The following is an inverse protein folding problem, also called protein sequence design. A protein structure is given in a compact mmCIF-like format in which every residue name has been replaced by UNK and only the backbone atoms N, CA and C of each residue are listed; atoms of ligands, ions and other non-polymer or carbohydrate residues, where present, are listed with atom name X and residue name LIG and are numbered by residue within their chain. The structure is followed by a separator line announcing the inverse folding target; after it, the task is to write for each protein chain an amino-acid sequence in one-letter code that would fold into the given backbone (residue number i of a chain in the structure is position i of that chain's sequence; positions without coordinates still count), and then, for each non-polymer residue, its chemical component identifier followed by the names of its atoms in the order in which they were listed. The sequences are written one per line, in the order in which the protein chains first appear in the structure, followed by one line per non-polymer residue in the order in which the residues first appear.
data_IF_564146735406
#
_entry.id   IF_564146735406
#
_cell.length_a   1.000
_cell.length_b   1.000
_cell.length_c   1.000
_cell.angle_alpha   90.00
_cell.angle_beta   90.00
_cell.angle_gamma   90.00
#
_symmetry.space_group_name_H-M   'P 1'
#
loop_
_entity.id
_entity.type
_entity.pdbx_description
1 polymer ?
#
# COMPACT_ATOMS: atom_id res chain seq x y z
N UNK A 1 -22.27 -33.52 26.17
CA UNK A 1 -21.71 -33.53 24.90
C UNK A 1 -22.53 -31.92 23.86
N UNK A 2 -21.93 -31.15 23.87
CA UNK A 2 -22.93 -30.49 23.31
C UNK A 2 -22.73 -30.69 21.35
N UNK A 3 -23.42 -30.54 20.76
CA UNK A 3 -23.58 -30.72 19.48
C UNK A 3 -22.96 -29.70 18.77
N UNK A 4 -22.19 -29.91 17.80
CA UNK A 4 -21.29 -29.25 16.94
C UNK A 4 -22.03 -27.87 16.13
N UNK A 5 -22.19 -26.49 16.25
CA UNK A 5 -23.00 -25.96 15.39
C UNK A 5 -21.93 -25.55 13.74
N UNK A 6 -23.15 -25.42 12.79
CA UNK A 6 -22.70 -25.65 11.48
C UNK A 6 -22.24 -24.15 11.44
N UNK A 7 -21.03 -24.44 10.15
CA UNK A 7 -20.18 -22.94 10.26
C UNK A 7 -20.89 -21.92 9.74
N UNK A 8 -20.72 -20.94 10.08
CA UNK A 8 -21.31 -19.34 9.67
C UNK A 8 -20.34 -18.63 8.68
N UNK A 9 -20.90 -18.20 7.82
CA UNK A 9 -20.46 -17.21 6.79
C UNK A 9 -19.77 -15.46 7.59
N UNK A 10 -18.51 -15.56 7.06
CA UNK A 10 -17.74 -14.40 7.72
C UNK A 10 -18.52 -13.22 7.20
N UNK A 11 -19.09 -12.34 8.06
CA UNK A 11 -19.10 -10.79 7.81
C UNK A 11 -18.30 -10.10 8.39
N UNK A 12 -17.64 -9.72 7.53
CA UNK A 12 -16.75 -8.14 7.67
C UNK A 12 -16.52 -7.44 8.83
N UNK A 13 -17.93 -7.19 9.28
CA UNK A 13 -17.85 -6.12 9.80
C UNK A 13 -18.32 -6.68 11.48
N UNK A 14 -18.64 -7.86 11.44
CA UNK A 14 -19.08 -8.51 13.13
C UNK A 14 -17.72 -8.97 13.54
N UNK A 15 -16.92 -9.61 12.76
CA UNK A 15 -15.64 -10.78 13.29
C UNK A 15 -14.11 -9.68 13.51
N UNK A 16 -13.70 -9.15 14.13
CA UNK A 16 -12.93 -8.77 14.79
C UNK A 16 -11.98 -10.19 15.09
N UNK A 17 -12.31 -11.36 15.14
CA UNK A 17 -11.49 -12.53 15.12
C UNK A 17 -10.98 -13.80 13.84
N UNK A 18 -10.60 -12.83 13.53
CA UNK A 18 -9.84 -13.86 11.86
C UNK A 18 -9.00 -15.17 12.50
N UNK A 19 -9.73 -16.26 12.47
CA UNK A 19 -8.61 -17.11 12.43
C UNK A 19 -8.80 -18.27 14.47
N UNK A 20 -9.12 -16.92 15.00
CA UNK A 20 -8.95 -17.55 16.60
C UNK A 20 -9.84 -18.81 16.91
N UNK A 21 -11.05 -18.60 16.07
CA UNK A 21 -12.38 -19.40 16.81
C UNK A 21 -12.58 -20.61 15.85
N UNK A 22 -11.19 -20.66 15.02
CA UNK A 22 -11.89 -22.39 13.66
C UNK A 22 -11.75 -23.25 14.57
N UNK A 23 -12.64 -24.50 14.37
CA UNK A 23 -12.37 -25.89 14.71
C UNK A 23 -10.70 -26.45 14.25
N UNK A 24 -10.25 -27.27 14.88
CA UNK A 24 -9.28 -28.19 14.75
C UNK A 24 -9.67 -29.04 12.98
N UNK A 25 -8.89 -29.32 12.24
CA UNK A 25 -9.20 -29.59 10.63
C UNK A 25 -9.94 -28.79 9.83
N UNK A 26 -10.34 -27.22 10.63
CA UNK A 26 -10.47 -26.64 9.39
C UNK A 26 -9.43 -25.58 9.39
N UNK A 27 -8.16 -25.49 9.93
CA UNK A 27 -7.02 -24.96 9.74
C UNK A 27 -6.39 -25.45 8.75
N UNK A 28 -6.59 -27.22 8.71
CA UNK A 28 -6.15 -27.86 7.79
C UNK A 28 -6.65 -27.94 6.93
N UNK A 29 -7.91 -27.90 6.26
CA UNK A 29 -8.99 -27.59 5.36
C UNK A 29 -9.05 -26.43 4.71
N UNK A 30 -8.28 -25.18 5.43
CA UNK A 30 -7.65 -24.06 4.37
C UNK A 30 -6.49 -23.79 4.65
N UNK A 31 -5.67 -24.31 5.31
CA UNK A 31 -4.01 -24.68 4.20
C UNK A 31 -4.60 -25.60 3.41
N UNK A 32 -4.90 -26.55 2.83
CA UNK A 32 -5.11 -27.28 1.55
C UNK A 32 -5.78 -26.48 0.44
N UNK A 33 -6.46 -25.57 0.91
CA UNK A 33 -7.62 -24.78 0.39
C UNK A 33 -6.86 -23.51 -0.52
N UNK A 34 -6.06 -23.60 0.28
CA UNK A 34 -5.24 -22.19 0.47
C UNK A 34 -4.05 -22.55 -0.73
N UNK A 35 -3.74 -24.02 -0.28
CA UNK A 35 -2.41 -24.37 -1.31
C UNK A 35 -2.28 -25.12 -2.33
N UNK A 36 -3.84 -25.05 -2.95
CA UNK A 36 -4.35 -25.13 -4.39
C UNK A 36 -3.68 -23.83 -4.85
N UNK A 37 -2.54 -23.65 -5.46
CA UNK A 37 -1.88 -22.37 -6.20
C UNK A 37 -2.47 -22.71 -7.76
N UNK A 38 -3.88 -22.11 -8.02
CA UNK A 38 -4.05 -21.76 -9.38
C UNK A 38 -3.11 -20.41 -9.82
N UNK A 39 -1.56 -20.37 -10.56
CA UNK A 39 -1.26 -19.17 -10.42
C UNK A 39 -1.18 -18.94 -11.53
N UNK A 40 -1.60 -17.50 -12.32
CA UNK A 40 -1.96 -16.73 -13.43
C UNK A 40 -0.40 -16.17 -12.86
N UNK A 41 0.44 -16.03 -14.11
CA UNK A 41 1.12 -15.23 -14.81
C UNK A 41 1.04 -13.72 -14.93
N UNK A 42 1.27 -12.71 -14.38
CA UNK A 42 1.15 -11.34 -15.24
C UNK A 42 1.34 -10.96 -16.33
N UNK A 43 0.52 -10.59 -17.49
CA UNK A 43 1.24 -10.12 -18.76
C UNK A 43 2.31 -8.64 -18.44
N UNK A 44 3.39 -9.25 -18.12
CA UNK A 44 4.07 -7.88 -17.48
C UNK A 44 5.76 -8.04 -18.97
N UNK A 45 6.27 -7.18 -18.95
CA UNK A 45 8.01 -7.39 -19.75
C UNK A 45 9.17 -7.36 -18.32
N UNK A 46 8.82 -6.72 -17.07
CA UNK A 46 9.63 -7.28 -16.27
C UNK A 46 10.27 -8.32 -16.01
N UNK A 47 11.30 -8.42 -14.86
CA UNK A 47 11.96 -9.58 -14.31
C UNK A 47 11.32 -10.10 -13.20
N UNK A 48 9.95 -10.26 -13.06
CA UNK A 48 9.02 -10.60 -11.71
C UNK A 48 10.39 -12.08 -11.70
N UNK A 49 10.59 -12.52 -10.47
CA UNK A 49 11.04 -13.43 -9.76
C UNK A 49 10.09 -14.65 -9.83
N UNK A 50 10.46 -15.35 -10.15
CA UNK A 50 9.92 -16.62 -10.51
C UNK A 50 9.37 -17.15 -8.59
N UNK A 51 8.50 -17.73 -8.39
CA UNK A 51 8.02 -18.42 -6.80
C UNK A 51 9.24 -19.48 -6.91
N UNK A 52 9.66 -20.40 -6.05
CA UNK A 52 10.09 -21.22 -5.86
C UNK A 52 9.42 -22.67 -5.73
N UNK A 53 9.80 -23.41 -5.92
CA UNK A 53 8.89 -24.87 -5.97
C UNK A 53 9.28 -25.18 -4.49
N UNK A 54 8.18 -26.09 -3.90
CA UNK A 54 8.53 -26.52 -2.62
C UNK A 54 7.56 -26.19 -1.79
N UNK A 55 7.62 -26.74 -0.41
CA UNK A 55 6.54 -26.65 0.44
C UNK A 55 6.59 -25.48 0.77
N UNK A 56 5.01 -24.61 0.87
CA UNK A 56 4.77 -23.30 1.18
C UNK A 56 3.79 -23.53 2.75
N UNK A 57 4.33 -22.68 3.36
CA UNK A 57 3.99 -22.43 4.73
C UNK A 57 3.15 -21.10 4.97
N UNK A 58 2.54 -20.82 5.79
CA UNK A 58 1.58 -19.53 6.37
C UNK A 58 2.05 -19.20 7.43
N UNK A 59 3.16 -18.01 7.12
CA UNK A 59 3.97 -17.46 8.60
C UNK A 59 3.21 -16.82 9.82
N UNK A 60 3.43 -17.11 10.82
CA UNK A 60 2.84 -16.48 11.96
C UNK A 60 3.81 -15.43 12.66
N UNK A 61 3.56 -13.97 12.42
CA UNK A 61 4.31 -13.02 13.25
C UNK A 61 3.79 -13.74 14.85
N UNK A 62 5.29 -13.71 15.66
CA UNK A 62 4.84 -13.83 17.25
C UNK A 62 4.17 -13.14 18.02
N UNK A 63 2.76 -13.45 18.34
CA UNK A 63 1.33 -12.57 19.28
C UNK A 63 0.90 -13.72 20.03
N UNK A 64 1.16 -13.80 21.28
CA UNK A 64 0.64 -14.54 22.39
C UNK A 64 -1.04 -15.10 22.51
N UNK A 65 -1.94 -14.60 21.63
CA UNK A 65 -3.08 -14.47 21.71
C UNK A 65 -3.61 -15.19 20.41
N UNK A 66 -3.24 -16.13 19.57
CA UNK A 66 -3.82 -16.57 18.41
C UNK A 66 -3.39 -16.12 16.80
N UNK A 67 -3.51 -16.45 16.07
CA UNK A 67 -3.55 -16.34 14.78
C UNK A 67 -3.89 -14.95 14.01
N UNK A 68 -3.59 -14.46 13.46
CA UNK A 68 -3.72 -12.92 12.76
C UNK A 68 -3.01 -12.78 11.64
N UNK A 69 -3.67 -12.23 11.08
CA UNK A 69 -3.18 -11.52 9.37
C UNK A 69 -2.32 -10.72 9.58
N UNK A 70 -1.20 -10.26 8.45
CA UNK A 70 -0.34 -9.30 8.99
C UNK A 70 -1.11 -7.87 8.48
N UNK A 71 -2.37 -7.99 7.77
CA UNK A 71 -3.09 -6.99 8.12
C UNK A 71 -4.41 -7.16 7.24
N UNK A 72 -5.37 -6.59 7.83
CA UNK A 72 -7.08 -6.77 7.47
C UNK A 72 -6.73 -5.48 6.91
N UNK A 73 -7.84 -5.70 5.42
CA UNK A 73 -8.15 -3.59 4.94
C UNK A 73 -9.26 -3.83 4.44
N UNK A 74 -9.98 -2.79 4.43
CA UNK A 74 -11.50 -2.89 3.86
C UNK A 74 -11.93 -3.50 2.41
N UNK A 75 -11.23 -4.39 1.92
CA UNK A 75 -11.70 -5.57 0.63
C UNK A 75 -10.84 -6.95 0.66
N UNK A 76 -9.83 -7.13 1.91
CA UNK A 76 -9.24 -8.29 1.97
C UNK A 76 -8.28 -8.35 3.34
N UNK A 77 -7.49 -9.87 3.15
CA UNK A 77 -7.03 -10.31 4.17
C UNK A 77 -5.37 -10.40 3.64
N UNK A 78 -4.29 -9.91 4.45
CA UNK A 78 -2.63 -10.18 3.99
C UNK A 78 -2.18 -11.09 4.74
N UNK A 79 -1.72 -12.15 4.29
CA UNK A 79 -0.49 -13.30 4.93
C UNK A 79 0.65 -13.04 4.28
N UNK A 80 1.70 -13.38 4.99
CA UNK A 80 3.02 -13.89 4.36
C UNK A 80 3.13 -15.42 4.96
N UNK A 81 3.90 -16.02 3.40
CA UNK A 81 3.79 -17.49 3.31
C UNK A 81 5.56 -17.41 3.08
N UNK A 82 6.40 -18.29 3.29
CA UNK A 82 7.64 -18.92 3.17
C UNK A 82 7.50 -20.38 3.06
N UNK A 83 8.27 -20.46 1.47
CA UNK A 83 8.57 -21.73 0.84
C UNK A 83 10.23 -22.30 2.17
N UNK A 84 9.92 -23.34 2.40
CA UNK A 84 10.86 -23.90 3.03
C UNK A 84 11.57 -24.74 2.64
N UNK A 85 12.78 -26.05 2.51
CA UNK A 85 13.85 -27.05 2.20
C UNK A 85 13.29 -28.11 3.77
N UNK A 86 13.51 -28.98 3.54
CA UNK A 86 13.43 -30.32 4.50
C UNK A 86 14.46 -29.71 5.99
N UNK A 87 15.23 -28.89 5.86
CA UNK A 87 15.49 -28.55 7.26
C UNK A 87 14.53 -27.19 7.97
N UNK A 88 13.51 -26.70 7.71
CA UNK A 88 12.80 -25.78 7.64
C UNK A 88 13.27 -24.43 8.23
N UNK A 89 14.43 -24.22 6.66
CA UNK A 89 15.00 -23.05 5.98
C UNK A 89 14.24 -21.88 4.83
N UNK A 90 13.69 -20.67 5.31
CA UNK A 90 13.49 -20.50 4.31
C UNK A 90 13.96 -20.26 3.25
N UNK A 91 13.58 -20.78 1.80
CA UNK A 91 14.14 -20.66 0.60
C UNK A 91 13.62 -19.77 0.14
N UNK A 92 11.95 -19.35 -0.04
CA UNK A 92 11.25 -18.25 -0.58
C UNK A 92 10.23 -17.73 0.26
N UNK A 93 9.78 -16.32 -0.07
CA UNK A 93 8.53 -15.47 0.65
C UNK A 93 7.74 -14.57 -0.46
N UNK A 94 6.58 -15.10 0.16
CA UNK A 94 5.72 -14.34 -0.73
C UNK A 94 4.56 -13.62 0.32
N UNK A 95 3.72 -12.14 -0.09
CA UNK A 95 2.54 -11.97 0.76
C UNK A 95 1.78 -12.43 0.05
N UNK A 96 0.42 -13.28 0.20
CA UNK A 96 -0.83 -13.81 0.16
C UNK A 96 -2.22 -12.42 0.79
N UNK A 97 -2.36 -11.66 -0.89
CA UNK A 97 -3.48 -10.89 -0.47
C UNK A 97 -4.69 -11.26 -1.24
N UNK A 98 -5.60 -11.90 0.32
CA UNK A 98 -7.10 -12.36 -0.21
C UNK A 98 -7.94 -11.08 -0.86
N UNK A 99 -8.79 -10.95 -1.81
CA UNK A 99 -9.30 -9.86 -1.59
C UNK A 99 -10.99 -10.43 -2.28
N UNK A 100 -11.93 -9.79 -1.71
CA UNK A 100 -13.30 -9.89 -1.12
C UNK A 100 -14.10 -9.06 -2.10
N UNK A 101 -14.09 -8.39 -3.25
CA UNK A 101 -14.34 -7.18 -4.04
C UNK A 101 -16.44 -7.25 -3.56
N UNK A 102 -16.85 -8.65 -3.69
CA UNK A 102 -18.44 -8.49 -2.87
C UNK A 102 -18.78 -8.93 -5.01
N UNK A 103 -19.76 -9.48 -5.32
CA UNK A 103 -20.20 -9.70 -6.28
C UNK A 103 -20.24 -8.87 -7.66
N UNK A 104 -21.34 -7.52 -7.00
CA UNK A 104 -21.32 -6.57 -8.20
C UNK A 104 -20.20 -6.40 -8.65
N UNK A 105 -18.82 -6.46 -7.72
CA UNK A 105 -17.97 -5.41 -8.20
C UNK A 105 -16.72 -6.65 -8.70
N UNK A 106 -16.84 -7.54 -8.46
CA UNK A 106 -16.13 -8.81 -9.73
C UNK A 106 -17.18 -8.80 -10.95
N UNK A 107 -18.31 -8.23 -10.98
CA UNK A 107 -18.65 -8.59 -12.54
C UNK A 107 -18.09 -7.41 -13.22
N UNK A 108 -17.55 -6.54 -12.64
CA UNK A 108 -17.69 -5.39 -13.56
C UNK A 108 -16.19 -5.77 -14.08
N UNK A 109 -16.40 -5.32 -15.57
CA UNK A 109 -15.14 -5.72 -16.81
C UNK A 109 -13.89 -4.67 -16.19
N UNK A 110 -14.33 -3.45 -15.92
CA UNK A 110 -13.06 -2.87 -15.40
C UNK A 110 -12.40 -2.85 -14.46
N UNK A 111 -12.54 -3.82 -13.70
CA UNK A 111 -11.70 -4.54 -12.51
C UNK A 111 -10.69 -5.63 -13.21
N UNK A 112 -10.68 -6.09 -14.48
CA UNK A 112 -10.28 -7.07 -15.03
C UNK A 112 -9.22 -6.38 -16.18
N UNK A 113 -8.14 -7.23 -16.80
CA UNK A 113 -7.33 -6.96 -17.38
C UNK A 113 -8.46 -7.30 -18.95
N UNK A 114 -8.35 -6.11 -20.18
CA UNK A 114 -9.01 -6.32 -21.14
C UNK A 114 -10.64 -6.41 -20.91
N UNK A 115 -11.26 -6.11 -19.51
CA UNK A 115 -12.68 -6.99 -19.45
C UNK A 115 -12.92 -7.91 -19.54
N UNK A 116 -11.87 -9.06 -18.89
CA UNK A 116 -12.22 -10.59 -19.15
C UNK A 116 -12.16 -10.82 -17.40
N UNK A 117 -13.30 -10.88 -17.06
CA UNK A 117 -14.04 -11.09 -16.08
C UNK A 117 -13.28 -12.53 -15.35
N UNK A 118 -12.62 -12.72 -13.98
CA UNK A 118 -12.24 -13.62 -13.43
C UNK A 118 -10.52 -13.94 -14.13
N UNK A 119 -10.16 -12.88 -14.91
CA UNK A 119 -9.06 -12.96 -15.48
C UNK A 119 -8.28 -12.14 -14.78
N UNK A 120 -6.83 -11.27 -15.07
CA UNK A 120 -6.06 -10.98 -14.16
C UNK A 120 -6.66 -9.70 -13.46
N UNK A 121 -6.56 -9.36 -12.53
CA UNK A 121 -7.22 -8.31 -11.55
C UNK A 121 -6.27 -6.90 -12.02
N UNK A 122 -6.90 -5.86 -12.02
CA UNK A 122 -6.88 -4.27 -12.33
C UNK A 122 -5.47 -4.22 -11.34
N UNK A 123 -5.40 -4.55 -10.28
CA UNK A 123 -4.75 -3.98 -8.77
C UNK A 123 -3.24 -5.13 -9.86
N UNK A 124 -3.39 -6.38 -10.06
CA UNK A 124 -1.69 -6.57 -10.80
C UNK A 124 -1.15 -5.84 -11.83
N UNK A 125 -2.30 -5.95 -12.74
CA UNK A 125 -2.23 -4.82 -14.38
C UNK A 125 -1.38 -3.69 -14.37
N UNK A 126 -2.08 -2.53 -13.17
CA UNK A 126 -2.03 -1.17 -12.92
C UNK A 126 -0.63 -1.23 -12.18
N UNK A 127 -0.07 -2.15 -10.80
CA UNK A 127 1.13 -1.90 -10.47
C UNK A 127 2.45 -2.59 -11.14
N UNK A 128 2.30 -3.81 -11.82
CA UNK A 128 3.45 -3.97 -12.80
C UNK A 128 3.61 -3.13 -13.82
N UNK A 129 2.36 -2.92 -14.36
CA UNK A 129 2.77 -1.43 -15.33
C UNK A 129 3.37 -0.33 -14.89
N UNK A 130 3.09 0.03 -14.00
CA UNK A 130 4.25 1.27 -12.81
C UNK A 130 5.82 0.39 -13.17
N UNK A 131 5.96 -0.73 -12.54
CA UNK A 131 7.22 -1.28 -12.17
C UNK A 131 7.71 -1.38 -13.48
N UNK A 132 6.83 -2.11 -14.27
CA UNK A 132 7.56 -1.95 -16.03
C UNK A 132 8.21 -0.76 -16.79
N UNK A 133 7.50 0.47 -16.23
CA UNK A 133 7.65 1.70 -16.49
C UNK A 133 9.12 2.36 -15.82
N UNK A 134 9.04 1.92 -14.47
CA UNK A 134 10.37 2.54 -13.84
C UNK A 134 11.39 2.17 -14.43
N UNK A 135 11.24 0.67 -14.34
CA UNK A 135 12.68 -0.69 -15.16
C UNK A 135 13.03 0.11 -16.44
N UNK A 136 12.10 0.33 -17.37
CA UNK A 136 12.28 1.07 -18.64
C UNK A 136 12.81 2.38 -18.83
N UNK A 137 12.44 2.90 -17.88
CA UNK A 137 12.81 4.03 -17.17
C UNK A 137 14.89 4.25 -16.89
N UNK A 138 14.49 3.56 -15.71
CA UNK A 138 16.54 3.15 -14.93
C UNK A 138 15.97 2.20 -14.75
N UNK A 139 17.10 1.06 -15.56
CA UNK A 139 17.23 -0.46 -14.89
C UNK A 139 17.18 -0.48 -12.64
N UNK A 140 16.30 -1.43 -12.56
CA UNK A 140 16.57 -1.18 -10.84
C UNK A 140 15.85 -0.63 -10.00
N UNK A 141 14.87 0.80 -10.82
CA UNK A 141 14.45 1.85 -9.49
C UNK A 141 12.95 0.87 -10.00
N UNK A 142 12.57 -0.42 -10.68
CA UNK A 142 10.99 -1.41 -10.25
C UNK A 142 11.47 -1.35 -8.64
N UNK A 143 12.39 -1.22 -7.85
CA UNK A 143 12.58 -1.10 -6.07
C UNK A 143 11.96 -0.30 -5.59
N UNK A 144 11.31 0.71 -6.14
CA UNK A 144 10.10 1.66 -5.69
C UNK A 144 8.68 1.48 -5.56
N UNK A 145 8.27 0.18 -6.24
CA UNK A 145 6.96 0.01 -6.09
C UNK A 145 6.93 -1.47 -6.06
N UNK A 146 5.84 -2.38 -4.73
CA UNK A 146 5.62 -3.29 -4.96
C UNK A 146 5.31 -4.31 -6.42
N UNK A 147 6.06 -5.22 -6.40
CA UNK A 147 5.89 -6.14 -7.58
C UNK A 147 4.93 -6.91 -7.17
N UNK A 148 3.80 -7.24 -8.37
CA UNK A 148 2.46 -8.21 -8.44
C UNK A 148 3.23 -9.29 -9.05
N UNK A 149 3.72 -10.61 -8.07
CA UNK A 149 4.50 -11.35 -8.53
C UNK A 149 3.26 -12.65 -9.42
N UNK A 150 1.96 -12.32 -9.20
CA UNK A 150 1.34 -13.11 -9.72
C UNK A 150 -0.23 -13.54 -9.25
N UNK A 151 -1.58 -14.17 -9.48
CA UNK A 151 -2.95 -13.81 -9.32
C UNK A 151 -3.04 -15.37 -9.19
N UNK A 152 -4.44 -15.32 -8.62
CA UNK A 152 -4.81 -16.82 -8.60
C UNK A 152 -6.11 -16.88 -7.47
N UNK A 153 -6.70 -18.31 -7.56
CA UNK A 153 -7.71 -18.56 -6.29
C UNK A 153 -9.17 -17.65 -6.48
N UNK A 154 -9.17 -17.78 -8.48
CA UNK A 154 -10.77 -17.29 -8.53
C UNK A 154 -11.58 -17.93 -8.28
N UNK A 155 -12.81 -17.67 -7.11
CA UNK A 155 -14.08 -17.80 -6.99
C UNK A 155 -15.02 -16.75 -7.48
N UNK A 156 -15.88 -17.58 -8.41
CA UNK A 156 -17.01 -16.57 -8.91
C UNK A 156 -17.75 -16.70 -8.58
N UNK A 157 -18.49 -15.65 -7.82
CA UNK A 157 -19.98 -15.66 -7.35
C UNK A 157 -20.94 -16.06 -7.84
N UNK A 158 -21.24 -16.43 -9.29
CA UNK A 158 -22.16 -16.89 -10.19
C UNK A 158 -23.34 -17.64 -9.40
N UNK A 159 -25.07 -17.73 -9.78
CA UNK A 159 -25.40 -18.66 -8.65
C UNK A 159 -25.34 -19.51 -9.39
N UNK A 160 -25.67 -20.80 -9.08
CA UNK A 160 -25.67 -22.26 -10.03
C UNK A 160 -27.41 -22.27 -8.88
N UNK A 161 -28.29 -22.61 -10.13
CA UNK A 161 -29.55 -22.94 -9.76
C UNK A 161 -29.84 -24.75 -9.35
N UNK A 162 -30.22 -25.11 -8.55
CA UNK A 162 -30.18 -26.11 -7.86
C UNK A 162 -31.18 -26.67 -8.77
N UNK A 163 -30.86 -27.94 -9.63
CA UNK A 163 -31.89 -28.84 -10.23
C UNK A 163 -32.83 -29.83 -9.80
N UNK A 164 -32.52 -29.92 -8.51
CA UNK A 164 -33.59 -30.43 -7.39
C UNK A 164 -34.82 -29.58 -7.05
N UNK A 165 -34.02 -28.54 -7.06
CA UNK A 165 -34.72 -27.48 -5.95
C UNK A 165 -35.84 -26.26 -6.55
N UNK A 166 -34.88 -25.86 -7.54
CA UNK A 166 -35.25 -24.34 -8.36
C UNK A 166 -34.69 -23.40 -7.91
N UNK A 167 -34.83 -23.46 -6.80
CA UNK A 167 -33.34 -21.94 -5.95
C UNK A 167 -32.02 -21.82 -6.45
N UNK A 168 -31.83 -20.73 -6.42
CA UNK A 168 -30.68 -20.20 -6.74
C UNK A 168 -30.05 -20.07 -5.39
N UNK A 169 -28.67 -20.72 -5.85
CA UNK A 169 -28.07 -20.90 -4.40
C UNK A 169 -26.11 -20.35 -4.86
N UNK A 170 -25.78 -19.17 -4.06
CA UNK A 170 -24.58 -18.82 -3.99
C UNK A 170 -23.62 -19.82 -3.47
N UNK A 171 -22.64 -20.23 -4.35
CA UNK A 171 -22.25 -21.75 -3.43
C UNK A 171 -20.31 -20.75 -3.13
N UNK A 172 -20.29 -19.67 -3.95
CA UNK A 172 -19.10 -19.48 -3.50
C UNK A 172 -18.75 -17.60 -3.04
N UNK A 173 -18.36 -17.14 -2.06
CA UNK A 173 -17.69 -15.49 -2.05
C UNK A 173 -17.07 -15.19 -3.21
N UNK A 174 -17.45 -14.11 -4.21
CA UNK A 174 -16.54 -13.56 -4.92
C UNK A 174 -15.11 -12.83 -4.30
N UNK A 175 -13.67 -14.01 -5.12
CA UNK A 175 -12.79 -13.93 -4.53
C UNK A 175 -11.77 -14.21 -5.37
N UNK A 176 -10.53 -13.67 -4.86
CA UNK A 176 -9.40 -13.48 -5.78
C UNK A 176 -8.22 -13.37 -5.28
N UNK A 177 -7.38 -14.14 -5.19
CA UNK A 177 -5.62 -13.55 -4.73
C UNK A 177 -4.49 -12.72 -5.11
N UNK A 178 -4.05 -12.32 -4.53
CA UNK A 178 -2.44 -11.42 -5.33
C UNK A 178 -1.50 -12.18 -4.61
N UNK A 179 -0.46 -11.94 -5.39
CA UNK A 179 0.84 -12.71 -4.65
C UNK A 179 1.94 -11.28 -5.09
N UNK A 180 2.24 -11.25 -4.03
CA UNK A 180 2.75 -9.64 -3.69
C UNK A 180 4.56 -9.73 -3.31
N UNK A 181 5.36 -9.16 -3.56
CA UNK A 181 6.57 -9.66 -2.66
C UNK A 181 6.09 -9.10 -1.29
N UNK A 182 6.96 -9.72 -0.83
CA UNK A 182 7.27 -8.96 0.68
C UNK A 182 8.48 -8.01 1.22
N UNK A 183 7.41 -7.04 1.83
CA UNK A 183 8.38 -5.87 2.41
C UNK A 183 8.54 -6.36 4.03
N UNK A 184 9.72 -6.18 4.28
CA UNK A 184 10.19 -6.93 6.06
C UNK A 184 10.03 -6.27 7.30
N UNK A 185 10.04 -4.63 6.85
CA UNK A 185 9.91 -3.15 7.97
C UNK A 185 8.83 -3.06 8.04
N UNK A 186 7.23 -3.53 7.66
CA UNK A 186 6.20 -2.92 7.58
C UNK A 186 6.35 -1.38 6.53
N UNK A 187 5.19 -0.56 7.38
CA UNK A 187 4.86 0.27 6.63
C UNK A 187 5.42 1.46 7.03
N UNK A 188 5.38 3.03 6.34
CA UNK A 188 5.92 4.05 7.09
C UNK A 188 4.94 4.76 7.98
N UNK A 189 3.42 4.07 7.85
CA UNK A 189 2.69 5.12 9.14
C UNK A 189 3.05 4.12 10.33
N UNK A 190 3.40 3.05 10.42
CA UNK A 190 3.95 2.18 11.37
C UNK A 190 5.48 2.91 11.97
N UNK A 191 6.06 3.18 10.97
CA UNK A 191 7.02 4.28 11.16
C UNK A 191 7.26 5.33 11.74
N UNK A 192 6.37 6.15 11.19
CA UNK A 192 5.89 7.14 11.98
C UNK A 192 5.30 7.19 13.14
N UNK A 193 4.95 6.46 13.73
CA UNK A 193 3.97 6.08 15.21
C UNK A 193 5.63 5.98 16.08
N UNK A 194 6.07 4.92 15.15
CA UNK A 194 7.49 4.46 16.40
C UNK A 194 8.52 5.73 16.66
N UNK A 195 8.60 6.58 15.35
CA UNK A 195 9.20 8.38 15.77
C UNK A 195 8.49 9.15 15.99
N UNK A 196 7.33 9.31 16.83
CA UNK A 196 6.59 10.24 17.37
C UNK A 196 7.04 9.88 18.97
N UNK A 197 6.48 8.35 19.16
CA UNK A 197 6.66 8.18 20.51
C UNK A 197 8.65 8.09 20.67
N UNK A 198 9.37 7.92 20.35
CA UNK A 198 10.45 8.28 20.44
C UNK A 198 10.48 9.87 20.71
N UNK A 199 10.07 10.86 20.27
CA UNK A 199 9.77 12.17 19.84
C UNK A 199 11.01 12.61 19.18
N UNK A 200 11.59 11.95 17.93
CA UNK A 200 13.06 11.61 17.38
C UNK A 200 11.77 12.36 15.75
N UNK A 201 12.66 13.75 15.02
CA UNK A 201 12.30 13.73 13.69
C UNK A 201 12.84 12.64 13.08
N UNK A 202 12.22 12.45 11.79
CA UNK A 202 13.18 11.95 10.73
C UNK A 202 14.13 12.92 10.00
N UNK A 203 15.28 11.74 9.92
CA UNK A 203 16.47 12.90 9.11
C UNK A 203 15.89 12.84 8.16
N UNK A 204 16.52 14.31 7.43
CA UNK A 204 16.19 15.02 6.15
C UNK A 204 16.41 14.25 5.11
N UNK A 205 17.48 13.52 4.73
CA UNK A 205 17.71 12.68 4.25
C UNK A 205 17.25 11.36 3.35
N UNK A 206 16.43 10.80 4.62
CA UNK A 206 15.37 9.89 4.48
C UNK A 206 14.08 10.60 3.28
N UNK A 207 13.56 11.36 3.89
CA UNK A 207 12.45 12.22 3.62
C UNK A 207 12.79 12.57 1.96
N UNK A 208 13.85 12.89 1.86
CA UNK A 208 14.18 13.06 0.54
C UNK A 208 14.37 11.97 -0.56
N UNK A 209 15.07 10.66 0.16
CA UNK A 209 15.08 9.56 -0.41
C UNK A 209 13.89 9.21 -0.78
N UNK A 210 12.74 9.24 0.42
CA UNK A 210 11.34 8.88 -0.10
C UNK A 210 10.64 9.72 -1.15
N UNK A 211 11.14 10.89 -0.55
CA UNK A 211 10.29 12.01 -2.08
C UNK A 211 10.53 11.75 -3.54
N UNK A 212 11.85 11.48 -3.36
CA UNK A 212 12.49 10.86 -5.21
C UNK A 212 11.62 9.64 -5.03
N UNK A 213 11.51 8.55 -4.74
CA UNK A 213 11.25 7.50 -4.71
C UNK A 213 9.35 7.66 -5.09
N UNK A 214 8.95 8.11 -4.27
CA UNK A 214 7.82 8.13 -5.16
C UNK A 214 7.42 9.53 -6.12
N UNK A 215 8.25 10.63 -6.22
CA UNK A 215 8.58 11.14 -7.39
C UNK A 215 8.57 10.22 -8.97
N UNK A 216 9.65 9.40 -8.49
CA UNK A 216 9.98 8.31 -9.32
C UNK A 216 8.26 7.54 -9.88
N UNK A 217 8.00 7.03 -8.76
CA UNK A 217 6.52 6.32 -9.00
C UNK A 217 5.64 7.35 -9.57
N UNK A 218 5.25 8.53 -9.39
CA UNK A 218 4.75 9.55 -10.15
C UNK A 218 4.89 9.53 -11.81
N UNK A 219 6.49 9.70 -12.10
CA UNK A 219 6.51 9.85 -13.60
C UNK A 219 5.97 8.19 -13.91
N UNK A 220 6.42 7.23 -13.51
CA UNK A 220 6.12 6.00 -14.23
C UNK A 220 4.87 5.95 -14.29
N UNK A 221 3.71 6.10 -13.45
CA UNK A 221 2.56 6.57 -13.08
C UNK A 221 1.65 7.45 -14.31
N UNK A 222 2.28 8.51 -14.70
CA UNK A 222 1.96 9.55 -15.46
C UNK A 222 2.45 8.84 -17.20
N UNK A 223 3.01 8.25 -17.24
CA UNK A 223 3.39 7.27 -18.59
C UNK A 223 2.44 6.90 -19.26
N UNK A 224 1.35 6.11 -17.98
CA UNK A 224 0.44 5.08 -18.53
C UNK A 224 -0.89 5.66 -18.23
N UNK A 225 -0.93 7.00 -17.46
CA UNK A 225 -2.19 7.72 -17.29
C UNK A 225 -2.60 7.27 -16.29
N UNK A 226 -2.27 6.27 -14.86
CA UNK A 226 -2.36 6.21 -14.28
C UNK A 226 -2.90 7.61 -13.06
N UNK A 227 -3.79 6.97 -12.14
CA UNK A 227 -3.63 7.73 -10.81
C UNK A 227 -4.13 6.80 -9.88
N UNK A 228 -3.38 6.51 -8.60
CA UNK A 228 -3.31 5.68 -7.89
C UNK A 228 -4.70 5.76 -7.09
N UNK A 229 -4.92 6.90 -6.11
CA UNK A 229 -6.03 7.78 -5.66
C UNK A 229 -6.09 7.17 -4.18
N UNK A 230 -5.28 6.24 -3.54
CA UNK A 230 -5.22 5.55 -2.40
C UNK A 230 -3.65 5.52 -1.77
N UNK A 231 -3.02 6.74 -2.17
CA UNK A 231 -1.69 7.18 -1.46
C UNK A 231 -1.64 7.44 -0.17
N UNK A 232 -1.10 6.81 0.73
CA UNK A 232 -1.66 6.66 2.06
C UNK A 232 -0.42 6.53 2.60
N UNK A 233 0.30 6.60 4.28
CA UNK A 233 1.63 5.90 5.01
C UNK A 233 1.12 4.29 4.97
N UNK A 234 0.25 4.06 5.06
CA UNK A 234 -0.21 2.67 5.03
C UNK A 234 0.34 1.48 3.84
N UNK A 235 0.11 2.67 2.89
CA UNK A 235 0.21 1.60 1.23
C UNK A 235 1.92 2.24 1.07
N UNK A 236 2.74 2.89 1.83
CA UNK A 236 4.29 3.20 1.13
C UNK A 236 4.94 1.77 2.39
N UNK A 237 5.76 1.08 2.11
CA UNK A 237 5.98 -0.24 2.49
C UNK A 237 7.62 -0.05 2.55
N UNK A 238 8.38 -0.73 3.45
CA UNK A 238 9.47 -0.41 3.60
C UNK A 238 10.29 -2.24 3.41
N UNK A 239 11.34 -2.16 2.39
CA UNK A 239 12.01 -2.56 1.83
C UNK A 239 13.47 -2.97 2.47
N UNK A 240 14.13 -4.10 1.95
CA UNK A 240 15.28 -4.08 2.57
C UNK A 240 16.32 -2.97 1.85
N UNK A 241 17.29 -2.52 2.33
CA UNK A 241 17.97 -1.09 2.03
C UNK A 241 18.25 -1.36 0.76
N UNK A 242 18.56 -0.46 -0.22
CA UNK A 242 19.56 -0.52 -0.95
C UNK A 242 21.48 -0.71 -0.43
N UNK A 243 21.97 -1.51 -1.11
CA UNK A 243 23.18 -1.82 -1.12
C UNK A 243 24.40 -1.20 -1.93
N UNK A 244 23.57 -0.12 -2.94
CA UNK A 244 24.59 0.89 -3.26
C UNK A 244 24.46 2.10 -3.21
N UNK A 245 23.09 2.59 -2.25
CA UNK A 245 22.92 4.10 -2.41
C UNK A 245 21.74 4.02 -1.24
N UNK A 246 21.83 4.92 0.31
CA UNK A 246 21.05 4.82 1.22
C UNK A 246 21.64 3.63 1.85
N UNK A 247 22.34 2.82 2.09
CA UNK A 247 22.26 1.50 2.80
C UNK A 247 22.33 1.45 4.44
N UNK A 248 21.55 2.44 4.99
CA UNK A 248 21.38 2.38 6.09
C UNK A 248 19.62 2.92 6.13
N UNK A 249 19.31 3.17 5.47
CA UNK A 249 17.94 3.46 5.45
C UNK A 249 16.69 1.70 4.35
N UNK A 250 15.47 1.52 4.73
CA UNK A 250 14.89 0.65 3.83
C UNK A 250 14.17 1.80 2.62
N UNK A 251 14.07 0.86 1.66
CA UNK A 251 13.38 1.54 0.28
C UNK A 251 11.95 1.36 0.46
N UNK A 252 11.55 3.07 0.22
CA UNK A 252 10.20 3.15 0.15
C UNK A 252 9.18 2.26 -0.80
N UNK A 253 8.29 1.89 -0.68
CA UNK A 253 8.02 0.80 -1.51
C UNK A 253 5.91 1.44 -1.61
N UNK A 254 5.87 2.23 -3.16
CA UNK A 254 4.15 2.31 -3.42
C UNK A 254 4.17 0.85 -3.33
N UNK A 255 2.40 0.92 -2.90
CA UNK A 255 2.00 -0.63 -2.67
C UNK A 255 0.43 0.20 -2.80
N UNK A 256 -0.59 -1.29 -2.95
CA UNK A 256 -1.88 -1.27 -3.10
C UNK A 256 -2.56 -0.53 -4.32
N UNK A 257 -2.58 -0.94 -5.18
CA UNK A 257 -2.86 -0.62 -6.63
C UNK A 257 -4.56 -0.07 -7.13
N UNK A 258 -5.27 -1.70 -5.76
CA UNK A 258 -6.53 -1.49 -5.98
C UNK A 258 -7.58 -1.13 -6.00
N UNK A 259 -7.31 0.61 -5.73
CA UNK A 259 -8.38 1.84 -6.02
C UNK A 259 -7.73 2.79 -6.92
N UNK A 260 -6.72 2.29 -7.77
CA UNK A 260 -5.91 2.92 -9.11
C UNK A 260 -6.85 2.53 -10.42
N UNK A 261 -6.61 3.41 -11.12
CA UNK A 261 -7.38 3.75 -12.87
C UNK A 261 -6.79 4.25 -13.78
N UNK A 262 -6.84 4.36 -14.79
CA UNK A 262 -6.43 5.31 -16.08
C UNK A 262 -7.26 6.08 -16.22
N UNK A 263 -6.67 7.61 -16.26
CA UNK A 263 -7.44 8.82 -16.61
C UNK A 263 -8.30 8.58 -18.35
N UNK A 264 -8.96 8.66 -18.35
CA UNK A 264 -10.20 8.46 -19.38
C UNK A 264 -10.90 9.87 -19.12
N UNK A 265 -11.88 10.47 -20.36
CA UNK A 265 -12.50 11.21 -20.25
C UNK A 265 -13.75 11.44 -19.15
N UNK A 266 -13.89 10.10 -18.44
CA UNK A 266 -15.25 9.64 -17.71
C UNK A 266 -14.38 9.87 -16.20
N UNK A 267 -13.44 9.31 -16.03
CA UNK A 267 -12.49 9.66 -14.80
C UNK A 267 -12.08 11.02 -14.66
N UNK A 268 -11.83 12.04 -15.60
CA UNK A 268 -11.49 12.64 -15.10
C UNK A 268 -11.97 13.99 -15.18
N UNK A 269 -13.62 13.27 -15.82
CA UNK A 269 -14.84 14.45 -15.08
C UNK A 269 -15.51 13.97 -13.82
N UNK A 270 -15.05 13.10 -13.35
CA UNK A 270 -15.77 11.90 -12.05
C UNK A 270 -16.96 11.74 -11.88
N UNK A 271 -17.40 10.75 -13.77
CA UNK A 271 -18.51 10.59 -14.24
C UNK A 271 -18.14 9.46 -13.91
N UNK A 272 -17.29 8.42 -14.29
CA UNK A 272 -17.34 6.82 -13.50
C UNK A 272 -16.17 6.34 -12.74
N UNK A 273 -16.65 5.44 -11.31
CA UNK A 273 -15.66 4.42 -11.04
C UNK A 273 -15.43 5.35 -10.01
N UNK A 274 -15.81 6.16 -9.15
CA UNK A 274 -15.09 6.11 -7.67
C UNK A 274 -16.23 5.34 -6.78
N UNK A 275 -16.71 4.26 -6.53
CA UNK A 275 -17.86 3.89 -5.70
C UNK A 275 -16.90 2.82 -5.16
N UNK A 276 -15.67 2.97 -5.34
CA UNK A 276 -14.55 2.58 -4.73
C UNK A 276 -13.69 3.38 -3.51
N UNK A 277 -13.63 2.38 -2.76
CA UNK A 277 -13.06 3.49 -1.00
C UNK A 277 -11.65 3.76 -1.34
N UNK A 278 -11.94 5.06 -0.84
CA UNK A 278 -10.57 6.37 -0.80
C UNK A 278 -10.57 6.27 0.77
N UNK A 279 -9.42 6.69 0.98
CA UNK A 279 -9.15 7.12 2.22
C UNK A 279 -9.46 8.42 2.56
N UNK A 280 -10.39 9.41 3.39
CA UNK A 280 -10.75 9.91 3.57
C UNK A 280 -10.01 11.58 4.22
N UNK A 281 -9.02 10.95 4.52
CA UNK A 281 -7.93 12.05 5.24
C UNK A 281 -6.50 12.05 4.26
N UNK A 282 -6.38 11.36 2.91
CA UNK A 282 -5.52 11.47 1.70
C UNK A 282 -5.99 12.41 0.92
N UNK A 283 -7.66 11.98 0.27
CA UNK A 283 -7.92 12.60 -0.50
C UNK A 283 -7.97 14.30 -1.21
N UNK A 284 -7.46 14.09 -2.29
CA UNK A 284 -7.05 15.37 -3.20
C UNK A 284 -8.45 16.14 -3.16
N UNK A 285 -8.49 17.55 -3.34
CA UNK A 285 -9.51 18.10 -4.05
C UNK A 285 -10.43 17.60 -4.76
N UNK A 286 -9.76 17.74 -6.02
CA UNK A 286 -10.32 16.97 -7.37
C UNK A 286 -10.82 15.49 -7.23
N UNK A 287 -10.70 15.29 -6.26
CA UNK A 287 -11.44 13.37 -5.48
C UNK A 287 -12.68 13.83 -4.68
N UNK A 288 -12.78 14.91 -3.64
CA UNK A 288 -13.52 15.41 -3.07
C UNK A 288 -14.56 15.00 -3.84
N UNK A 289 -15.93 14.05 -3.16
CA UNK A 289 -17.55 14.06 -3.47
C UNK A 289 -18.08 14.33 -2.58
N UNK A 290 -19.75 15.10 -2.63
CA UNK A 290 -20.82 15.08 -2.37
C UNK A 290 -21.26 13.58 -1.85
N UNK A 291 -20.70 13.08 -0.91
CA UNK A 291 -21.53 11.92 -0.42
C UNK A 291 -22.51 12.41 0.87
N UNK A 292 -23.81 12.67 0.83
CA UNK A 292 -24.54 12.46 1.29
C UNK A 292 -24.68 13.86 2.62
N UNK A 293 -24.50 14.65 2.67
CA UNK A 293 -24.79 16.28 3.38
C UNK A 293 -23.21 16.78 4.11
N UNK A 294 -22.44 16.19 3.07
CA UNK A 294 -21.35 17.14 3.93
C UNK A 294 -20.61 17.97 3.43
N UNK A 295 -21.13 18.59 1.66
CA UNK A 295 -20.50 19.73 1.25
C UNK A 295 -19.45 19.49 0.83
N UNK A 296 -18.82 18.50 0.59
CA UNK A 296 -17.40 18.55 0.46
C UNK A 296 -17.04 18.52 -1.23
N UNK A 297 -17.89 18.03 -1.76
CA UNK A 297 -17.37 18.11 -3.65
C UNK A 297 -16.85 19.70 -3.76
N UNK A 298 -16.08 19.83 -4.37
CA UNK A 298 -15.19 20.63 -5.22
C UNK A 298 -15.96 20.82 -6.39
N UNK A 299 -16.57 21.52 -7.27
CA UNK A 299 -16.78 21.59 -8.30
C UNK A 299 -15.64 22.54 -9.14
N UNK A 300 -15.81 21.45 -10.66
CA UNK A 300 -14.53 22.72 -11.46
C UNK A 300 -13.54 22.14 -11.41
N UNK A 301 -13.15 21.32 -10.30
CA UNK A 301 -11.86 20.53 -10.56
C UNK A 301 -11.53 19.27 -11.19
N UNK A 302 -10.63 18.97 -12.28
CA UNK A 302 -10.48 17.99 -12.84
C UNK A 302 -9.36 16.61 -12.28
N UNK A 303 -9.52 15.42 -11.87
CA UNK A 303 -8.38 14.25 -11.90
C UNK A 303 -7.30 14.28 -13.15
N UNK A 304 -5.98 14.17 -12.66
CA UNK A 304 -4.67 14.90 -13.27
C UNK A 304 -3.96 13.81 -12.93
N UNK A 305 -3.00 13.69 -13.57
CA UNK A 305 -1.47 13.21 -13.40
C UNK A 305 -0.75 13.49 -12.27
N UNK A 306 -1.09 15.19 -11.81
CA UNK A 306 -0.81 16.18 -10.52
C UNK A 306 -2.02 15.72 -9.07
N UNK A 307 -3.04 14.61 -9.30
CA UNK A 307 -3.65 14.30 -8.29
C UNK A 307 -2.68 13.26 -7.78
N UNK A 308 -1.49 12.50 -8.19
CA UNK A 308 -1.20 11.70 -7.44
C UNK A 308 0.32 12.63 -6.76
N UNK A 309 0.85 13.95 -7.22
CA UNK A 309 1.34 14.87 -6.32
C UNK A 309 0.54 15.14 -5.00
N UNK A 310 -0.25 15.50 -5.06
CA UNK A 310 -0.81 16.22 -3.97
C UNK A 310 -0.85 15.06 -2.68
N UNK A 311 -1.07 13.88 -3.41
CA UNK A 311 -0.71 13.04 -2.43
C UNK A 311 0.41 12.60 -1.83
N UNK A 312 1.23 12.54 -2.37
CA UNK A 312 3.04 12.31 -2.39
C UNK A 312 3.12 13.25 -1.46
N UNK A 313 3.30 14.71 -1.36
CA UNK A 313 2.65 15.68 -1.33
C UNK A 313 2.32 16.16 0.35
N UNK A 314 1.62 15.05 0.52
CA UNK A 314 0.45 14.99 1.86
C UNK A 314 1.50 13.57 2.52
N UNK A 315 2.13 12.89 2.21
CA UNK A 315 3.07 11.92 2.88
C UNK A 315 4.17 12.70 3.71
N UNK A 316 4.57 13.59 2.64
CA UNK A 316 5.82 14.31 2.68
C UNK A 316 5.56 15.02 4.13
N UNK A 317 4.67 16.18 4.25
CA UNK A 317 3.93 15.89 5.22
C UNK A 317 4.30 15.64 6.70
N UNK A 318 3.58 14.11 6.43
CA UNK A 318 3.17 13.45 7.42
C UNK A 318 4.47 13.37 7.73
N UNK A 319 5.66 12.71 7.43
CA UNK A 319 6.78 12.75 8.31
C UNK A 319 7.81 14.01 8.49
N UNK A 320 7.08 14.75 8.11
CA UNK A 320 7.73 15.79 8.54
C UNK A 320 6.86 16.40 9.67
N UNK A 321 5.69 16.00 10.14
CA UNK A 321 4.81 16.45 11.36
C UNK A 321 4.96 15.39 12.29
N UNK A 322 5.51 14.06 11.86
CA UNK A 322 5.30 12.94 12.58
C UNK A 322 3.87 12.27 13.13
N UNK A 323 3.01 12.54 11.77
CA UNK A 323 1.95 12.33 12.17
C UNK A 323 1.09 11.24 11.26
N UNK A 324 0.79 9.85 11.36
CA UNK A 324 0.39 9.10 10.50
C UNK A 324 -0.55 9.82 9.05
N UNK A 325 -1.28 10.18 9.77
CA UNK A 325 -2.44 11.02 9.00
C UNK A 325 -2.42 12.48 9.72
N UNK A 326 -3.26 13.43 9.14
CA UNK A 326 -2.54 14.85 9.31
C UNK A 326 -4.05 15.19 10.28
N UNK A 327 -4.12 16.07 11.18
CA UNK A 327 -5.24 16.37 11.87
C UNK A 327 -6.22 16.96 11.58
N UNK A 328 -5.74 17.93 10.27
CA UNK A 328 -6.54 19.22 9.51
C UNK A 328 -7.42 18.43 8.67
N UNK A 329 -6.91 17.29 8.17
CA UNK A 329 -7.25 16.27 7.14
C UNK A 329 -8.49 15.50 7.73
N UNK A 330 -8.49 14.98 9.03
CA UNK A 330 -9.73 14.15 9.41
C UNK A 330 -10.86 14.98 9.58
N UNK A 331 -12.09 14.05 9.10
CA UNK A 331 -13.36 15.00 8.97
C UNK A 331 -14.35 14.43 9.69
N UNK A 332 -15.11 14.89 10.81
CA UNK A 332 -16.18 14.38 11.31
C UNK A 332 -16.44 13.54 12.34
N UNK A 333 -15.92 12.54 11.93
CA UNK A 333 -16.18 11.24 12.64
C UNK A 333 -14.98 10.43 13.83
N UNK A 334 -13.79 11.38 13.39
CA UNK A 334 -13.06 11.19 15.46
C UNK A 334 -13.49 11.87 16.42
N UNK A 335 -13.62 11.22 17.96
CA UNK A 335 -13.59 11.95 18.76
C UNK A 335 -12.12 12.33 19.31
N UNK A 336 -12.10 13.62 19.85
CA UNK A 336 -13.14 14.78 19.62
C UNK A 336 -12.67 15.35 18.30
N UNK A 337 -14.20 15.59 17.70
CA UNK A 337 -13.72 16.43 16.72
C UNK A 337 -12.54 17.54 16.66
N UNK A 338 -12.00 17.84 15.43
CA UNK A 338 -11.11 18.83 15.17
C UNK A 338 -12.26 19.94 15.26
N UNK A 339 -11.54 21.48 15.70
CA UNK A 339 -12.83 22.81 15.43
C UNK A 339 -12.44 23.05 13.86
N UNK A 340 -13.59 23.24 13.34
CA UNK A 340 -14.16 23.93 12.37
C UNK A 340 -12.73 24.52 11.41
N UNK A 341 -12.65 25.71 11.98
CA UNK A 341 -11.60 26.46 11.92
C UNK A 341 -9.89 26.18 11.86
N UNK A 342 -9.84 24.68 11.91
CA UNK A 342 -8.56 23.99 11.71
C UNK A 342 -8.92 22.51 11.02
N UNK A 343 -9.79 22.78 10.57
CA UNK A 343 -10.14 21.16 9.47
C UNK A 343 -9.55 22.11 7.84
N UNK A 344 -9.08 21.27 7.12
CA UNK A 344 -8.86 21.86 6.19
C UNK A 344 -10.06 20.90 5.12
N UNK A 345 -10.80 22.74 5.43
CA UNK A 345 -11.86 22.40 4.42
C UNK A 345 -11.84 23.41 2.56
N UNK A 346 -11.96 22.24 1.94
CA UNK A 346 -11.91 22.86 0.62
C UNK A 346 -13.06 23.98 -0.62
N UNK A 347 -13.96 23.89 0.52
CA UNK A 347 -15.21 25.19 0.04
C UNK A 347 -14.53 26.13 1.17
N UNK A 348 -13.82 26.75 1.80
CA UNK A 348 -13.47 27.84 2.44
C UNK A 348 -12.03 28.20 1.56
N UNK A 349 -12.53 29.14 1.47
CA UNK A 349 -10.81 29.75 0.68
C UNK A 349 -9.83 29.90 1.50
N UNK A 350 -9.73 30.17 2.79
CA UNK A 350 -8.44 30.08 3.68
C UNK A 350 -8.40 28.95 4.99
N UNK A 351 -9.28 27.73 4.30
CA UNK A 351 -8.95 27.09 5.22
C UNK A 351 -8.62 25.80 4.27
N UNK A 352 -8.78 25.93 2.73
CA UNK A 352 -7.83 24.73 1.82
C UNK A 352 -6.50 24.93 1.25
N UNK A 353 -5.67 25.17 2.25
CA UNK A 353 -4.45 25.08 2.28
C UNK A 353 -3.41 24.52 3.46
N UNK A 354 -2.67 23.77 3.50
CA UNK A 354 -2.31 23.49 4.34
C UNK A 354 -1.40 24.04 5.32
N UNK A 355 -1.34 25.03 5.95
CA UNK A 355 -0.67 25.82 6.98
C UNK A 355 0.53 25.54 7.59
N UNK A 356 0.58 24.31 8.40
CA UNK A 356 1.26 23.75 8.91
C UNK A 356 2.47 22.51 8.55
N UNK A 357 3.72 22.53 7.95
CA UNK A 357 4.72 21.92 7.27
C UNK A 357 4.94 20.31 8.16
N UNK A 358 5.55 21.17 9.03
CA UNK A 358 6.59 20.08 9.67
C UNK A 358 6.11 20.03 11.27
N UNK A 359 6.97 19.34 12.14
CA UNK A 359 6.51 19.10 13.96
C UNK A 359 7.67 20.21 14.56
N UNK A 360 7.16 21.10 15.47
CA UNK A 360 7.66 22.06 16.07
C UNK A 360 9.45 21.60 16.55
N UNK A 361 9.49 20.37 16.72
CA UNK A 361 10.89 19.86 17.46
C UNK A 361 11.73 19.70 15.76
N UNK A 362 11.12 20.30 14.84
CA UNK A 362 11.87 19.99 13.39
C UNK A 362 12.49 21.07 13.11
N UNK A 363 13.48 21.30 12.30
CA UNK A 363 13.69 22.21 11.43
C UNK A 363 14.51 21.84 10.24
N UNK A 364 13.29 21.67 9.36
CA UNK A 364 14.11 20.93 7.69
C UNK A 364 13.81 22.60 6.90
N UNK A 365 14.78 22.12 5.61
CA UNK A 365 15.37 22.91 4.76
C UNK A 365 14.16 23.70 4.39
N UNK A 366 14.54 24.83 3.90
CA UNK A 366 13.38 25.88 3.43
C UNK A 366 12.77 25.59 1.91
N UNK A 367 13.92 24.55 1.27
CA UNK A 367 13.62 24.31 0.39
C UNK A 367 12.77 23.01 0.00
N UNK A 368 13.08 22.40 1.19
CA UNK A 368 12.02 21.04 1.38
C UNK A 368 10.68 21.46 1.86
N UNK A 369 10.49 22.00 2.24
CA UNK A 369 8.81 23.37 2.93
C UNK A 369 8.85 23.93 1.62
N UNK A 370 9.34 24.76 0.79
CA UNK A 370 9.18 25.02 -0.12
C UNK A 370 8.29 24.08 -1.36
N UNK A 371 9.08 22.98 -1.56
CA UNK A 371 8.58 21.93 -2.67
C UNK A 371 7.36 21.16 -2.03
N UNK A 372 7.52 20.68 -0.91
CA UNK A 372 6.28 20.00 -0.24
C UNK A 372 4.81 20.76 -0.35
N UNK A 373 5.25 22.18 0.00
CA UNK A 373 4.11 23.25 -0.63
C UNK A 373 3.60 23.42 -1.64
N UNK A 374 4.41 23.25 -2.64
CA UNK A 374 3.83 23.42 -4.14
C UNK A 374 2.94 21.83 -4.54
N UNK A 375 3.60 20.67 -3.84
CA UNK A 375 2.39 19.38 -3.78
C UNK A 375 1.16 19.75 -3.85
N UNK A 376 0.47 20.37 -2.55
CA UNK A 376 -0.25 20.04 -1.71
C UNK A 376 -1.07 21.29 -1.93
N UNK A 377 -1.07 22.36 -3.23
CA UNK A 377 -1.71 23.20 -3.44
C UNK A 377 -3.16 23.01 -3.95
N UNK A 378 -4.03 23.61 -3.73
CA UNK A 378 -5.39 23.18 -3.92
C UNK A 378 -5.49 22.57 -5.27
N UNK A 379 -5.45 24.01 -5.98
CA UNK A 379 -5.79 24.27 -7.56
C UNK A 379 -4.67 22.67 -8.25
N UNK A 380 -4.83 21.93 -8.56
CA UNK A 380 -3.92 20.68 -9.12
C UNK A 380 -2.75 21.85 -10.43
N UNK A 381 -3.55 22.65 -11.24
CA UNK A 381 -3.11 23.74 -12.27
C UNK A 381 -1.53 24.67 -11.40
N UNK A 382 -1.88 24.31 -10.46
CA UNK A 382 -0.58 25.21 -9.43
C UNK A 382 0.45 24.21 -8.24
N UNK A 383 -0.02 22.74 -9.45
CA UNK A 383 0.99 21.96 -8.50
C UNK A 383 1.93 21.39 -9.65
N UNK A 384 3.44 21.04 -9.47
CA UNK A 384 4.32 20.66 -10.31
C UNK A 384 3.55 19.13 -10.99
N UNK A 385 3.99 19.12 -12.26
CA UNK A 385 4.10 17.91 -12.92
C UNK A 385 4.68 16.87 -12.25
N UNK A 386 4.43 15.35 -12.61
CA UNK A 386 5.54 14.23 -12.24
C UNK A 386 7.00 14.80 -12.22
N UNK A 387 6.91 15.39 -14.12
CA UNK A 387 8.11 14.85 -14.43
C UNK A 387 9.19 16.35 -13.72
N UNK A 388 8.58 17.75 -13.30
CA UNK A 388 9.07 18.87 -12.56
C UNK A 388 9.36 18.31 -11.22
N UNK A 389 8.13 18.11 -10.72
CA UNK A 389 8.79 17.27 -9.04
C UNK A 389 9.88 16.73 -9.01
N UNK A 390 9.86 15.56 -9.84
CA UNK A 390 10.91 14.25 -9.65
C UNK A 390 12.38 15.25 -10.36
N UNK A 391 11.80 16.14 -10.93
CA UNK A 391 13.91 16.79 -11.57
C UNK A 391 14.07 18.17 -10.26
N UNK A 392 12.64 18.50 -9.47
CA UNK A 392 12.96 19.62 -8.32
C UNK A 392 13.72 18.85 -7.06
N UNK A 393 13.24 17.69 -6.96
CA UNK A 393 13.59 16.30 -6.10
C UNK A 393 15.30 16.11 -6.08
N UNK A 394 15.38 15.66 -7.14
CA UNK A 394 16.86 15.32 -7.35
C UNK A 394 18.01 16.42 -7.26
N UNK A 395 17.52 18.18 -7.69
CA UNK A 395 18.04 18.80 -7.95
C UNK A 395 18.11 19.52 -5.93
N UNK A 396 17.36 19.29 -5.84
CA UNK A 396 17.71 20.16 -4.34
C UNK A 396 17.50 18.92 -2.82
N UNK A 397 17.55 17.63 -2.87
CA UNK A 397 18.24 16.80 -2.38
C UNK A 397 19.88 16.55 -2.64
N UNK A 398 20.67 17.05 -3.47
CA UNK A 398 22.29 17.22 -3.30
C UNK A 398 22.73 18.37 -2.48
N UNK A 399 23.36 17.49 -1.32
CA UNK A 399 23.97 17.88 -0.05
C UNK A 399 23.04 17.89 0.89
N UNK A 400 21.86 17.25 0.98
CA UNK A 400 20.79 17.68 1.80
C UNK A 400 20.68 16.08 2.13
N UNK A 401 21.47 15.12 1.88
CA UNK A 401 21.21 13.69 2.07
C UNK A 401 22.39 12.87 3.02
N UNK A 402 23.09 13.93 4.16
CA UNK A 402 23.84 13.62 5.02
C UNK A 402 25.30 12.93 4.71
N UNK A 403 25.06 12.74 3.44
CA UNK A 403 26.03 11.90 2.16
C UNK A 403 25.51 10.08 2.55
N UNK A 404 24.48 10.07 3.07
CA UNK A 404 24.04 8.75 2.93
C UNK A 404 23.51 8.06 1.79
N UNK A 405 23.69 8.79 0.55
CA UNK A 405 23.41 8.66 -0.80
C UNK A 405 24.74 7.86 -1.53
N UNK A 406 25.97 7.91 -0.98
CA UNK A 406 27.30 7.52 -1.45
C UNK A 406 28.29 6.92 0.06
N UNK A 407 27.17 6.80 1.02
CA UNK A 407 28.11 6.11 2.57
C UNK A 407 28.41 4.55 2.47
N UNK A 408 29.61 4.08 2.61
CA UNK A 408 29.36 2.72 2.68
C UNK A 408 30.05 2.10 1.19
N UNK A 409 30.33 3.09 -0.20
CA UNK A 409 30.85 2.98 -1.88
C UNK A 409 32.53 2.84 -1.03
N UNK A 410 32.47 1.53 -0.32
CA UNK A 410 33.99 1.59 0.14
C UNK A 410 33.79 0.82 1.73
N UNK A 411 34.77 -0.24 1.90
CA UNK A 411 34.64 -1.15 3.07
C UNK A 411 34.46 -0.62 4.35
N UNK A 412 33.79 1.01 4.45
CA UNK A 412 33.35 1.11 5.95
C UNK A 412 32.21 0.62 6.50
N UNK A 413 31.78 -0.22 7.47
CA UNK A 413 31.13 -0.32 8.01
C UNK A 413 30.72 0.73 8.39
N UNK A 414 29.35 0.40 8.58
CA UNK A 414 28.06 1.53 8.92
C UNK A 414 28.41 1.56 10.51
N UNK A 415 28.82 3.16 11.35
CA UNK A 415 29.51 2.90 12.91
C UNK A 415 27.97 2.52 13.58
N UNK A 416 27.96 1.49 14.60
CA UNK A 416 27.31 1.06 15.13
C UNK A 416 25.90 2.35 16.26
N UNK A 417 27.05 3.16 16.45
CA UNK A 417 25.93 4.16 17.24
C UNK A 417 25.57 5.38 16.36
N UNK A 418 25.15 5.70 15.43
CA UNK A 418 25.26 6.87 14.29
C UNK A 418 23.35 6.51 14.58
N UNK A 419 23.24 8.32 14.84
CA UNK A 419 22.09 8.86 15.68
C UNK A 419 20.77 8.92 13.73
N UNK A 420 20.96 8.90 12.97
CA UNK A 420 20.26 9.41 11.98
C UNK A 420 19.47 8.00 11.54
N UNK A 421 18.88 6.64 12.37
CA UNK A 421 18.43 5.83 11.84
C UNK A 421 16.82 5.85 12.34
N UNK A 422 16.22 4.79 11.49
CA UNK A 422 14.86 4.64 11.63
C UNK A 422 14.63 3.95 12.98
N UNK A 423 13.58 4.52 14.01
CA UNK A 423 12.85 3.71 14.97
C UNK A 423 12.48 2.56 14.48
N UNK A 424 12.63 1.39 15.14
CA UNK A 424 11.98 0.13 14.31
C UNK A 424 13.05 -0.91 14.03
N UNK A 425 12.58 -2.34 13.91
CA UNK A 425 13.39 -3.38 13.45
C UNK A 425 14.59 -3.26 12.55
N UNK A 426 15.94 -3.80 13.20
CA UNK A 426 16.66 -3.42 12.55
C UNK A 426 17.49 -5.14 11.63
N UNK A 427 16.48 -5.72 12.21
CA UNK A 427 16.63 -7.31 10.87
C UNK A 427 15.34 -7.79 10.45
N UNK A 428 15.32 -8.23 9.54
CA UNK A 428 14.40 -8.80 8.57
C UNK A 428 14.44 -10.32 9.17
N UNK A 429 13.21 -11.00 10.28
CA UNK A 429 12.96 -12.57 11.06
C UNK A 429 12.93 -13.35 9.92
N UNK A 430 12.40 -13.05 8.87
CA UNK A 430 12.19 -13.44 7.85
C UNK A 430 13.13 -13.85 6.62
N UNK A 431 13.87 -13.71 7.04
CA UNK A 431 15.08 -13.27 5.87
C UNK A 431 15.18 -14.47 4.90
N UNK A 432 15.69 -14.74 3.58
CA UNK A 432 15.94 -16.64 3.10
C UNK A 432 16.76 -17.02 4.04
N UNK A 433 16.97 -17.97 4.33
CA UNK A 433 18.11 -18.51 4.44
C UNK A 433 18.28 -18.64 6.31
N UNK A 434 17.10 -18.16 7.04
CA UNK A 434 17.04 -17.77 7.98
C UNK A 434 15.87 -19.43 8.50
N UNK A 435 16.37 -20.21 9.56
CA UNK A 435 15.44 -21.38 10.10
C UNK A 435 14.73 -20.93 11.31
N UNK A 436 13.09 -21.22 10.69
CA UNK A 436 11.87 -21.16 11.04
C UNK A 436 12.28 -22.09 12.08
N UNK A 437 11.56 -21.88 13.57
CA UNK A 437 10.96 -22.67 14.69
C UNK A 437 9.80 -22.63 14.09
N UNK A 438 9.29 -23.25 13.20
CA UNK A 438 7.80 -23.51 13.00
C UNK A 438 7.20 -24.69 14.31
N UNK A 439 6.88 -24.03 14.82
CA UNK A 439 5.68 -24.66 15.89
C UNK A 439 4.76 -24.65 14.92
N UNK A 440 4.15 -25.81 14.12
CA UNK A 440 3.20 -26.07 13.73
C UNK A 440 2.28 -27.10 14.90
N UNK A 441 2.52 -26.52 16.30
CA UNK A 441 1.56 -27.16 17.44
C UNK A 441 0.47 -27.97 16.77
N UNK A 442 0.03 -29.69 16.71
CA UNK A 442 -0.87 -29.57 16.48
C UNK A 442 -2.52 -29.22 17.18
#
# INVERSE_FOLDING_TARGET
MPRARNPQPLFPNFDRSSFGSLRDGAKDKLVDLFLRWTFGRPDHTGNARRLRDGQWLPMQPHFWRGEHPLGEGGMGIVHLWCCVDDNNRIRDRVIVKQVHPGARTFQRRDVWRNGQIGGEPRESMLGNEVYDNLEASAPGDGKFVTQCLGYGGMQDPLPEVSAMTGNTIYRAIAAYKLYIEYCPFGDLRDAIIRQREAREPFHEGFIWMTFEALAECAVAMDQSKIVHSDITTSNILLSNSDPERFKIWPIPKLSDFGSSRIIDGAARRRLTGHDEAMHPYFTPPELTRDDANFGWAVPGLYVTNKTNVWSIGLIICCLMRLQPQLPETVRIDDEPPQPIDRQLRFDILHQREIKKLQHSSANYSVELRKLVRSCVKYDPARRPSPKQLLKAVRRLMDGRVGGFDTYGRGFGRIPWNKKERLRGKLKDIWAVGTETDIRLRP
#
